data_IF_596948947567
#
_entry.id   IF_596948947567
#
_cell.length_a   1.000
_cell.length_b   1.000
_cell.length_c   1.000
_cell.angle_alpha   90.00
_cell.angle_beta   90.00
_cell.angle_gamma   90.00
#
_symmetry.space_group_name_H-M   'P 1'
#
loop_
_entity.id
_entity.type
_entity.pdbx_description
1 polymer ?
#
# COMPACT_ATOMS: atom_id res chain seq x y z
N UNK A 1 12.91 -4.30 1.99
CA UNK A 1 11.92 -3.47 2.05
C UNK A 1 11.50 -2.81 3.74
N UNK A 2 11.73 -1.60 4.44
CA UNK A 2 11.46 -1.71 5.50
C UNK A 2 10.39 -1.69 6.20
N UNK A 3 9.82 -2.02 7.21
CA UNK A 3 8.57 -2.28 8.10
C UNK A 3 7.73 -0.66 8.05
N UNK A 4 6.60 -1.32 7.71
CA UNK A 4 5.57 0.11 8.41
C UNK A 4 5.09 -0.64 9.14
N UNK A 5 3.92 0.17 9.90
CA UNK A 5 2.79 0.13 10.96
C UNK A 5 1.64 0.21 9.82
N UNK A 6 0.88 -1.01 10.20
CA UNK A 6 -0.47 -1.30 9.60
C UNK A 6 -0.50 -1.89 8.09
N UNK A 7 0.56 -1.37 7.72
CA UNK A 7 0.63 -1.72 5.40
C UNK A 7 1.69 -2.55 5.61
N UNK A 8 2.65 -3.08 6.66
CA UNK A 8 3.53 -4.30 6.84
C UNK A 8 4.57 -3.48 6.10
N UNK A 9 4.96 -3.07 5.14
CA UNK A 9 6.07 -2.65 4.42
C UNK A 9 5.63 -1.66 3.49
N UNK A 10 7.04 -0.99 3.06
CA UNK A 10 6.96 0.02 1.77
C UNK A 10 8.38 -0.40 1.23
N UNK A 11 8.79 0.57 -0.02
CA UNK A 11 9.68 0.29 -0.75
C UNK A 11 10.88 1.58 -0.03
N UNK A 12 12.21 1.54 -0.54
CA UNK A 12 13.19 2.29 -0.28
C UNK A 12 12.94 3.25 -0.90
N UNK A 13 13.66 4.21 -0.80
CA UNK A 13 14.02 5.64 -2.18
C UNK A 13 14.61 5.17 -2.68
N UNK A 14 14.62 5.13 -4.04
CA UNK A 14 15.63 4.40 -5.17
C UNK A 14 15.31 5.64 -6.18
N UNK A 15 16.87 5.62 -7.15
CA UNK A 15 17.11 6.34 -8.02
C UNK A 15 18.00 5.60 -8.82
N UNK A 16 16.97 5.15 -10.07
CA UNK A 16 17.37 4.08 -10.98
C UNK A 16 17.41 5.12 -12.44
N UNK A 17 17.60 4.73 -14.15
CA UNK A 17 17.46 5.28 -15.13
C UNK A 17 16.00 5.06 -15.31
N UNK A 18 15.06 4.01 -15.21
CA UNK A 18 13.89 3.32 -15.61
C UNK A 18 12.94 3.80 -14.10
N UNK A 19 13.36 3.75 -12.83
CA UNK A 19 12.43 3.78 -12.01
C UNK A 19 12.92 5.03 -10.78
N UNK A 20 12.05 5.60 -10.52
CA UNK A 20 12.29 6.19 -9.25
C UNK A 20 11.23 5.97 -8.18
N UNK A 21 11.35 6.34 -7.29
CA UNK A 21 10.74 5.86 -5.94
C UNK A 21 11.56 7.15 -4.67
N UNK A 22 10.59 7.89 -3.91
CA UNK A 22 10.55 9.12 -3.36
C UNK A 22 10.55 8.45 -1.90
N UNK A 23 11.06 9.51 -1.20
CA UNK A 23 11.59 9.27 0.02
C UNK A 23 10.45 8.86 1.05
N UNK A 24 8.92 8.89 0.88
CA UNK A 24 7.71 8.17 1.10
C UNK A 24 7.57 6.42 0.95
N UNK A 25 8.59 6.43 -0.37
CA UNK A 25 8.30 4.41 -0.66
C UNK A 25 7.90 4.88 -1.88
N UNK A 26 7.17 5.84 -2.87
CA UNK A 26 6.30 5.87 -3.29
C UNK A 26 6.96 6.01 -5.19
N UNK A 27 6.23 5.46 -5.82
CA UNK A 27 6.72 5.35 -7.59
C UNK A 27 6.18 7.19 -7.62
N UNK A 28 7.32 7.36 -8.34
CA UNK A 28 7.47 9.02 -8.69
C UNK A 28 7.20 8.92 -10.37
N UNK A 29 6.70 9.82 -11.29
CA UNK A 29 6.84 10.35 -12.73
C UNK A 29 7.00 11.85 -12.83
N UNK A 30 7.15 12.12 -14.02
CA UNK A 30 7.65 13.31 -14.47
C UNK A 30 6.73 13.47 -15.71
N UNK A 31 5.37 14.08 -15.68
CA UNK A 31 4.54 14.49 -16.63
C UNK A 31 3.87 16.33 -16.11
N UNK A 32 3.87 16.71 -17.18
CA UNK A 32 3.16 17.71 -16.79
C UNK A 32 1.72 17.54 -16.68
N UNK A 33 1.24 18.40 -16.25
CA UNK A 33 0.03 18.62 -15.08
C UNK A 33 -0.47 19.38 -14.84
N UNK A 34 -1.79 20.09 -14.85
CA UNK A 34 -2.52 21.11 -14.46
C UNK A 34 -3.02 20.82 -12.82
N UNK A 35 -2.13 21.46 -12.04
CA UNK A 35 -2.48 21.51 -10.58
C UNK A 35 -3.89 22.61 -10.30
N UNK A 36 -4.16 22.66 -11.13
CA UNK A 36 -5.78 23.70 -10.47
C UNK A 36 -6.79 22.07 -10.88
N UNK A 37 -6.55 21.37 -11.19
CA UNK A 37 -7.36 20.24 -12.20
C UNK A 37 -7.17 19.30 -10.52
N UNK A 38 -8.41 18.06 -10.13
CA UNK A 38 -8.73 17.60 -9.00
C UNK A 38 -7.52 16.32 -8.41
N UNK A 39 -6.82 15.87 -7.40
CA UNK A 39 -5.73 15.16 -7.68
C UNK A 39 -6.33 14.00 -7.26
N UNK A 40 -5.48 12.65 -8.44
CA UNK A 40 -6.35 11.58 -8.18
C UNK A 40 -4.91 10.28 -7.55
N UNK A 41 -5.27 9.51 -6.60
CA UNK A 41 -4.61 8.89 -6.23
C UNK A 41 -5.11 7.23 -6.58
N UNK A 42 -3.74 6.74 -6.86
CA UNK A 42 -4.30 5.40 -7.48
C UNK A 42 -3.51 3.86 -6.39
N UNK A 43 -4.48 3.31 -5.52
CA UNK A 43 -3.83 2.31 -4.98
C UNK A 43 -3.85 1.20 -5.70
N UNK A 44 -3.21 0.05 -5.07
CA UNK A 44 -2.99 -1.33 -5.33
C UNK A 44 -1.51 -1.96 -5.29
N UNK A 45 -1.78 -3.40 -6.09
CA UNK A 45 -0.87 -4.24 -5.41
C UNK A 45 0.59 -4.00 -6.67
N UNK A 46 1.21 -4.85 -7.57
CA UNK A 46 2.38 -5.04 -8.25
C UNK A 46 1.83 -4.15 -9.13
N UNK A 47 0.60 -4.78 -10.21
CA UNK A 47 0.33 -3.71 -11.29
C UNK A 47 0.07 -2.32 -11.21
N UNK A 48 0.06 -1.75 -10.07
CA UNK A 48 -0.64 -0.32 -9.70
C UNK A 48 0.71 0.41 -9.38
N UNK A 49 1.73 -0.64 -8.74
CA UNK A 49 2.95 -0.27 -8.61
C UNK A 49 3.71 0.15 -10.21
N UNK A 50 3.15 -0.52 -11.25
CA UNK A 50 4.43 -0.99 -12.31
C UNK A 50 5.05 -1.41 -12.20
N UNK A 51 5.24 -2.86 -11.58
CA UNK A 51 5.90 -4.07 -11.92
C UNK A 51 6.51 -3.86 -13.66
N UNK A 52 7.77 -3.97 -14.11
CA UNK A 52 7.91 -4.11 -15.32
C UNK A 52 7.71 -2.61 -15.95
N UNK A 53 7.30 -1.93 -15.62
CA UNK A 53 6.97 -0.36 -16.30
C UNK A 53 8.29 0.73 -16.07
N UNK A 54 8.64 1.70 -16.54
CA UNK A 54 9.58 2.67 -16.41
C UNK A 54 8.02 3.94 -15.57
N UNK A 55 8.97 4.72 -15.08
CA UNK A 55 8.25 5.99 -14.44
C UNK A 55 7.27 6.69 -15.09
N UNK A 56 7.66 7.17 -16.28
CA UNK A 56 6.38 7.49 -17.15
C UNK A 56 5.53 6.22 -17.63
N UNK A 57 5.56 5.22 -17.83
CA UNK A 57 4.73 3.84 -18.26
C UNK A 57 4.30 3.67 -17.47
N UNK A 58 3.68 3.89 -16.00
CA UNK A 58 2.92 3.40 -14.96
C UNK A 58 1.74 4.30 -15.20
N UNK A 59 0.20 3.23 -14.72
CA UNK A 59 -1.08 3.57 -14.63
C UNK A 59 -1.15 4.92 -13.97
N UNK A 60 -0.86 5.87 -13.24
CA UNK A 60 -1.04 6.66 -13.21
C UNK A 60 -0.42 8.04 -13.81
N UNK A 61 1.26 7.95 -13.95
CA UNK A 61 1.41 8.16 -14.88
C UNK A 61 0.72 8.87 -16.37
N UNK A 62 0.32 7.44 -17.00
CA UNK A 62 -0.45 7.40 -18.22
C UNK A 62 -1.39 8.02 -18.20
N UNK A 63 -2.37 8.11 -17.22
CA UNK A 63 -3.40 8.77 -16.23
C UNK A 63 -3.15 10.11 -16.16
N UNK A 64 -2.09 10.62 -16.12
CA UNK A 64 -1.83 12.23 -15.79
C UNK A 64 -1.41 12.69 -16.99
N UNK A 65 -0.75 12.00 -18.03
CA UNK A 65 -0.45 12.37 -19.74
C UNK A 65 -2.17 12.99 -20.23
N UNK A 66 -3.02 11.64 -20.30
CA UNK A 66 -3.91 11.86 -21.11
C UNK A 66 -5.08 13.12 -20.22
N UNK A 67 -5.30 12.80 -19.09
CA UNK A 67 -6.18 13.81 -18.44
C UNK A 67 -5.84 15.35 -18.15
N UNK A 68 -4.21 15.51 -17.80
CA UNK A 68 -3.62 16.26 -17.42
C UNK A 68 -3.99 16.81 -15.64
N UNK A 69 -4.31 15.55 -15.03
CA UNK A 69 -4.84 15.68 -13.80
C UNK A 69 -3.43 15.27 -12.99
N UNK A 70 -3.55 15.73 -11.92
CA UNK A 70 -2.45 15.54 -10.77
C UNK A 70 -2.56 13.98 -10.32
N UNK A 71 -1.41 13.09 -10.49
CA UNK A 71 -1.89 11.80 -10.23
C UNK A 71 -0.88 11.07 -9.38
N UNK A 72 -1.15 10.75 -8.41
CA UNK A 72 0.12 10.09 -7.36
C UNK A 72 -0.37 8.55 -7.18
N UNK A 73 1.22 7.71 -7.47
CA UNK A 73 1.05 6.51 -7.60
C UNK A 73 1.20 5.49 -5.97
N UNK A 74 0.35 5.50 -5.49
CA UNK A 74 0.09 4.91 -4.36
C UNK A 74 0.28 3.41 -3.84
N UNK A 75 0.74 2.34 -5.28
CA UNK A 75 0.50 1.36 -5.67
C UNK A 75 1.77 0.71 -4.38
N UNK A 76 2.14 -0.63 -4.40
CA UNK A 76 3.11 -1.61 -3.47
C UNK A 76 3.00 -2.68 -3.98
N UNK A 77 4.29 -3.06 -3.99
CA UNK A 77 4.48 -4.80 -4.76
C UNK A 77 4.10 -5.61 -3.45
N UNK A 78 3.36 -6.70 -3.81
CA UNK A 78 2.75 -7.64 -2.97
C UNK A 78 1.31 -7.02 -2.31
N UNK A 79 0.85 -5.80 -1.93
CA UNK A 79 0.03 -5.18 -1.62
C UNK A 79 -1.46 -5.97 -1.40
N UNK A 80 -2.21 -6.48 -1.17
CA UNK A 80 -3.67 -6.40 -1.39
C UNK A 80 -4.68 -5.44 -0.69
N UNK A 81 -5.79 -6.10 -0.98
CA UNK A 81 -6.81 -4.45 -0.88
C UNK A 81 -6.66 -4.06 0.43
N UNK A 82 -6.82 -4.83 1.85
CA UNK A 82 -6.76 -4.26 3.42
C UNK A 82 -5.43 -3.63 3.46
N UNK A 83 -4.00 -4.06 2.80
CA UNK A 83 -3.26 -2.90 3.22
C UNK A 83 -3.18 -1.47 2.21
N UNK A 84 -3.67 -1.46 1.15
CA UNK A 84 -4.40 -0.70 0.47
C UNK A 84 -5.79 0.24 1.39
N UNK A 85 -6.06 -0.25 1.97
CA UNK A 85 -7.14 0.46 2.41
C UNK A 85 -6.80 1.17 4.18
N UNK A 86 -5.53 0.09 4.39
CA UNK A 86 -4.70 0.78 5.35
C UNK A 86 -4.01 1.97 5.28
N UNK A 87 -2.98 2.22 4.11
CA UNK A 87 -2.80 3.35 3.83
C UNK A 87 -3.41 4.56 3.39
N UNK A 88 -4.39 4.14 3.13
CA UNK A 88 -5.79 5.25 2.25
C UNK A 88 -5.77 6.12 3.86
N UNK A 89 -5.99 5.19 4.93
CA UNK A 89 -6.50 5.67 6.39
C UNK A 89 -5.38 6.51 7.17
N UNK A 90 -3.96 5.42 6.86
CA UNK A 90 -2.68 6.60 7.27
C UNK A 90 -2.54 7.88 6.55
N UNK A 91 -2.81 7.62 5.31
CA UNK A 91 -2.30 9.30 4.57
C UNK A 91 -3.63 10.29 5.19
N UNK A 92 -4.63 9.43 5.23
CA UNK A 92 -5.77 10.63 5.61
C UNK A 92 -5.42 11.34 7.12
N UNK A 93 -4.63 10.51 7.63
CA UNK A 93 -4.85 10.60 9.22
C UNK A 93 -3.03 11.48 9.17
N UNK A 94 -2.36 11.58 7.78
CA UNK A 94 -1.13 12.27 8.08
C UNK A 94 -2.32 13.77 7.57
N UNK A 95 -3.37 14.01 7.12
CA UNK A 95 -3.88 15.10 6.71
C UNK A 95 -3.66 15.61 4.92
N UNK A 96 -3.22 14.39 4.18
CA UNK A 96 -3.44 14.41 3.08
C UNK A 96 -4.54 14.30 2.07
N UNK A 97 -4.70 15.81 1.38
CA UNK A 97 -6.56 15.84 0.87
C UNK A 97 -6.57 15.18 -0.49
N UNK A 98 -7.13 14.59 -0.68
CA UNK A 98 -7.25 13.37 -1.76
C UNK A 98 -8.51 14.10 -2.71
N UNK A 99 -8.81 14.44 -3.73
CA UNK A 99 -10.28 14.66 -4.45
C UNK A 99 -10.45 12.84 -5.01
N UNK A 100 -10.33 12.26 -5.49
CA UNK A 100 -10.44 10.98 -5.99
C UNK A 100 -9.52 10.06 -5.74
N UNK A 101 -9.98 8.38 -5.49
CA UNK A 101 -8.87 7.94 -4.89
C UNK A 101 -9.62 6.43 -5.79
N UNK A 102 -9.11 5.53 -6.41
CA UNK A 102 -9.01 4.57 -7.39
C UNK A 102 -8.26 3.47 -6.84
N UNK A 103 -8.95 2.39 -6.41
CA UNK A 103 -8.46 1.26 -6.18
C UNK A 103 -8.52 0.07 -6.97
N UNK A 104 -7.10 -0.50 -7.93
CA UNK A 104 -6.98 -1.37 -8.36
C UNK A 104 -6.08 -1.79 -8.13
N UNK A 105 -7.08 -3.44 -7.44
CA UNK A 105 -6.47 -4.64 -6.32
C UNK A 105 -7.12 -6.07 -6.54
N UNK A 106 -6.24 -6.75 -6.23
CA UNK A 106 -7.13 -8.43 -5.47
C UNK A 106 -6.61 -9.14 -5.93
N UNK A 107 -5.58 -9.69 -6.64
CA UNK A 107 -4.55 -10.54 -7.38
C UNK A 107 -3.98 -11.40 -6.09
N UNK A 108 -3.18 -10.43 -5.22
CA UNK A 108 -2.43 -10.67 -3.97
C UNK A 108 -3.75 -11.07 -2.77
N UNK A 109 -4.88 -10.79 -2.54
CA UNK A 109 -6.17 -11.03 -1.98
C UNK A 109 -6.25 -12.75 -2.29
N UNK A 110 -6.74 -12.93 -3.74
CA UNK A 110 -6.93 -14.46 -3.75
C UNK A 110 -5.78 -15.06 -3.30
N UNK A 111 -4.55 -15.07 -3.98
CA UNK A 111 -3.11 -15.65 -3.18
C UNK A 111 -3.15 -15.32 -1.65
N UNK A 112 -3.91 -14.75 -0.61
CA UNK A 112 -3.32 -15.03 0.62
C UNK A 112 -4.63 -15.06 1.36
N UNK A 113 -5.87 -14.65 0.85
CA UNK A 113 -6.56 -15.13 1.93
C UNK A 113 -8.02 -16.63 0.98
N UNK A 114 -7.64 -17.03 -0.58
CA UNK A 114 -8.90 -17.67 -0.95
C UNK A 114 -8.52 -19.04 -0.62
N UNK A 115 -8.61 -19.63 0.84
CA UNK A 115 -7.76 -20.39 1.33
C UNK A 115 -8.83 -21.28 2.14
N UNK A 116 -9.46 -22.41 2.04
CA UNK A 116 -10.25 -23.23 2.96
C UNK A 116 -10.18 -23.28 4.63
N UNK A 117 -9.26 -23.00 5.14
CA UNK A 117 -8.95 -23.09 6.04
C UNK A 117 -8.86 -21.48 6.68
N UNK A 118 -9.18 -20.27 6.00
CA UNK A 118 -9.38 -18.98 6.35
C UNK A 118 -10.48 -18.84 6.29
N UNK A 119 -10.66 -17.79 7.56
CA UNK A 119 -12.15 -17.01 8.01
C UNK A 119 -11.80 -15.82 6.87
N UNK A 120 -12.95 -15.04 6.36
CA UNK A 120 -13.29 -13.48 5.75
C UNK A 120 -12.19 -12.63 6.39
N UNK A 121 -12.04 -12.39 7.77
CA UNK A 121 -11.29 -11.29 7.95
C UNK A 121 -9.87 -11.90 8.37
N UNK A 122 -8.99 -12.96 7.81
CA UNK A 122 -7.69 -13.71 8.29
C UNK A 122 -6.82 -13.52 6.92
N UNK A 123 -5.70 -13.74 7.22
CA UNK A 123 -4.65 -13.26 6.22
C UNK A 123 -3.56 -15.05 6.47
N UNK A 124 -2.84 -15.16 5.88
CA UNK A 124 -2.00 -16.02 5.78
C UNK A 124 -0.95 -16.43 6.57
N UNK A 125 -1.02 -15.70 7.68
CA UNK A 125 -0.05 -15.71 9.41
C UNK A 125 -0.80 -15.96 10.41
N UNK A 126 -2.86 -15.97 9.93
CA UNK A 126 -3.02 -15.83 11.28
C UNK A 126 -3.43 -16.94 12.31
N UNK A 127 -3.15 -18.28 11.10
CA UNK A 127 -2.95 -19.52 12.60
C UNK A 127 -1.54 -19.45 12.96
N UNK A 128 -0.76 -19.25 12.78
CA UNK A 128 1.05 -19.09 13.24
C UNK A 128 0.91 -18.00 14.13
N UNK A 129 0.10 -16.77 14.11
CA UNK A 129 0.31 -15.77 14.96
C UNK A 129 -0.83 -15.84 15.91
N UNK A 130 -1.79 -16.56 16.01
CA UNK A 130 -2.97 -17.24 17.02
C UNK A 130 -2.38 -18.63 17.68
N UNK A 131 -1.20 -19.08 17.28
CA UNK A 131 -0.60 -20.54 17.88
C UNK A 131 0.46 -19.94 18.68
N UNK A 132 1.07 -18.91 17.89
CA UNK A 132 2.41 -18.24 19.00
C UNK A 132 1.59 -17.25 19.90
N UNK A 133 0.65 -16.69 19.71
CA UNK A 133 0.21 -15.82 20.89
C UNK A 133 -0.31 -16.92 22.31
N UNK A 134 -1.51 -17.71 22.25
CA UNK A 134 -2.09 -18.29 22.96
C UNK A 134 -0.63 -19.35 23.69
N UNK A 135 0.11 -19.86 22.93
CA UNK A 135 0.95 -20.77 23.48
C UNK A 135 2.34 -19.94 24.25
N UNK A 136 2.40 -18.46 24.06
CA UNK A 136 3.46 -17.58 24.60
C UNK A 136 2.79 -17.26 25.67
N UNK A 137 1.30 -17.16 25.88
CA UNK A 137 0.38 -16.34 26.46
C UNK A 137 0.28 -17.33 28.45
N UNK A 138 0.43 -18.48 27.88
CA UNK A 138 0.36 -19.55 28.74
C UNK A 138 1.95 -18.97 29.46
N UNK A 139 2.83 -18.38 29.37
CA UNK A 139 4.27 -18.22 29.51
C UNK A 139 4.41 -16.76 29.64
N UNK A 140 3.93 -15.85 29.74
CA UNK A 140 4.05 -14.61 29.66
C UNK A 140 2.81 -13.26 30.38
N UNK A 141 2.38 -13.16 31.30
CA UNK A 141 1.83 -11.96 31.92
C UNK A 141 2.67 -10.91 31.31
N UNK A 142 2.20 -10.48 30.44
CA UNK A 142 2.10 -8.55 29.87
C UNK A 142 1.49 -7.33 30.56
N UNK A 143 2.29 -6.90 32.23
CA UNK A 143 1.12 -6.31 32.64
C UNK A 143 0.94 -4.82 31.77
N UNK A 144 -0.50 -4.76 31.58
CA UNK A 144 -0.78 -3.87 31.15
C UNK A 144 -0.43 -1.98 31.88
N UNK A 145 0.20 -1.23 31.31
CA UNK A 145 0.92 -0.28 31.76
C UNK A 145 -0.14 0.91 32.14
N UNK A 146 -1.36 1.27 33.07
CA UNK A 146 -2.04 2.03 33.05
C UNK A 146 -1.87 3.61 32.86
N UNK A 147 -1.56 3.63 31.55
CA UNK A 147 -1.23 5.38 31.28
C UNK A 147 -2.27 6.20 32.59
N UNK A 148 -1.97 6.71 33.57
CA UNK A 148 -3.01 8.10 33.79
C UNK A 148 -3.39 8.75 33.12
#
# INVERSE_FOLDING_TARGET
>A
MPYKAYIGWSSKPFQGETITIDNNGDRVHDVPVDKSKKSVYFFGGSTMWGGGAPDNGTIPALFSSISGMPSYNKGEQGFNSRQGIARLVNLLAQGEKMDIVIFYDGVNDVGTSCRAELEVNEHSKTEIMRKRIQEGSLNGSIPCYHVT
#
